data_IF_171002758433
#
_entry.id   IF_171002758433
#
_cell.length_a   1.000
_cell.length_b   1.000
_cell.length_c   1.000
_cell.angle_alpha   90.00
_cell.angle_beta   90.00
_cell.angle_gamma   90.00
#
_symmetry.space_group_name_H-M   'P 1'
#
loop_
_entity.id
_entity.type
_entity.pdbx_description
1 polymer ?
#
# COMPACT_ATOMS: atom_id res chain seq x y z
N UNK A 1 -5.42 7.08 0.93
CA UNK A 1 -4.72 6.50 -0.48
C UNK A 1 -6.37 4.80 -0.78
N UNK A 2 -5.87 4.05 -1.86
CA UNK A 2 -6.86 2.88 -1.95
C UNK A 2 -5.88 2.23 -3.12
N UNK A 3 -5.53 1.03 -3.24
CA UNK A 3 -5.56 -0.03 -3.97
C UNK A 3 -6.20 -1.34 -4.11
N UNK A 4 -6.61 -1.83 -5.23
CA UNK A 4 -7.43 -2.79 -5.90
C UNK A 4 -6.11 -4.29 -5.63
N UNK A 5 -6.41 -4.96 -5.34
CA UNK A 5 -5.16 -6.46 -5.09
C UNK A 5 -6.23 -7.24 -4.91
N UNK A 6 -6.30 -8.68 -5.29
CA UNK A 6 -6.88 -10.09 -5.06
C UNK A 6 -8.18 -10.04 -4.96
N UNK A 7 -8.80 -9.25 -4.70
CA UNK A 7 -10.12 -9.53 -4.61
C UNK A 7 -10.68 -8.93 -3.48
N UNK A 8 -9.30 -7.65 -2.93
CA UNK A 8 -9.45 -7.01 -1.63
C UNK A 8 -9.43 -5.53 -2.25
N UNK A 9 -9.81 -4.61 -1.36
CA UNK A 9 -9.38 -3.34 -1.45
C UNK A 9 -9.18 -2.96 -0.22
N UNK A 10 -7.83 -2.33 -0.58
CA UNK A 10 -6.92 -1.77 0.84
C UNK A 10 -6.92 -0.13 0.81
N UNK A 11 -7.67 0.39 1.57
CA UNK A 11 -7.66 1.98 2.30
C UNK A 11 -6.46 2.39 3.34
N UNK A 12 -5.80 2.97 2.56
CA UNK A 12 -4.61 3.74 3.66
C UNK A 12 -5.31 5.10 4.10
N UNK A 13 -5.43 5.30 5.54
CA UNK A 13 -6.24 6.42 6.33
C UNK A 13 -5.19 6.49 7.45
N UNK A 14 -4.22 7.36 7.30
CA UNK A 14 -3.54 8.16 8.35
C UNK A 14 -2.24 6.95 8.41
N UNK A 15 -2.38 6.49 9.62
CA UNK A 15 -1.28 5.55 9.66
C UNK A 15 -1.73 3.96 9.47
N UNK A 16 -3.20 3.50 9.58
CA UNK A 16 -3.93 2.44 9.77
C UNK A 16 -4.25 2.24 8.11
N UNK A 17 -4.65 0.98 7.96
CA UNK A 17 -4.80 0.06 6.80
C UNK A 17 -6.53 -0.27 7.15
N UNK A 18 -6.94 -0.20 6.31
CA UNK A 18 -8.49 -0.81 6.42
C UNK A 18 -8.58 -1.96 5.29
N UNK A 19 -8.88 -3.11 5.21
CA UNK A 19 -9.26 -4.39 4.52
C UNK A 19 -10.59 -4.52 3.84
N UNK A 20 -11.35 -4.05 2.60
CA UNK A 20 -12.45 -4.54 2.18
C UNK A 20 -12.35 -5.59 0.95
N UNK A 21 -13.50 -6.46 1.82
CA UNK A 21 -13.46 -8.09 0.81
C UNK A 21 -14.62 -7.94 -0.53
N UNK A 22 -13.97 -7.54 -1.12
CA UNK A 22 -15.15 -7.39 -2.65
C UNK A 22 -15.79 -8.35 -2.88
N UNK A 23 -15.51 -9.72 -2.28
CA UNK A 23 -16.68 -10.31 -2.66
C UNK A 23 -17.79 -10.71 -1.84
N UNK A 24 -17.37 -10.63 -0.35
CA UNK A 24 -18.22 -10.62 0.56
C UNK A 24 -19.18 -8.73 0.68
N UNK A 25 -18.52 -7.95 0.00
CA UNK A 25 -19.03 -6.28 0.01
C UNK A 25 -18.94 -5.80 1.72
N UNK A 26 -17.89 -6.78 2.35
CA UNK A 26 -18.09 -6.19 3.98
C UNK A 26 -16.24 -5.75 4.39
N UNK A 27 -15.70 -5.10 5.61
CA UNK A 27 -14.87 -4.96 5.78
C UNK A 27 -14.66 -6.30 6.68
N UNK A 28 -13.04 -6.59 6.68
CA UNK A 28 -12.92 -8.02 7.46
C UNK A 28 -12.68 -7.90 8.71
N UNK A 29 -12.76 -8.39 9.19
CA UNK A 29 -12.54 -8.84 10.53
C UNK A 29 -10.83 -8.29 11.10
N UNK A 30 -10.88 -7.71 12.18
CA UNK A 30 -9.56 -7.67 12.64
C UNK A 30 -8.96 -6.29 11.85
N UNK A 31 -9.68 -5.35 11.14
CA UNK A 31 -8.74 -4.29 11.02
C UNK A 31 -9.51 -3.11 11.50
N UNK A 32 -9.18 -2.03 11.62
CA UNK A 32 -8.20 -1.48 11.38
C UNK A 32 -6.42 -2.35 11.76
N UNK A 33 -5.84 -1.85 10.99
CA UNK A 33 -4.13 -2.43 11.70
C UNK A 33 -3.22 -1.46 11.00
N UNK A 34 -1.98 -1.35 11.93
CA UNK A 34 -1.00 -0.40 11.35
C UNK A 34 -0.50 -0.80 10.09
N UNK A 35 0.02 0.12 9.15
CA UNK A 35 0.28 0.11 8.00
C UNK A 35 1.49 -0.48 7.86
N UNK A 36 2.48 -0.58 8.79
CA UNK A 36 3.82 -1.16 9.20
C UNK A 36 3.56 -2.39 9.09
N UNK A 37 2.74 -2.97 10.41
CA UNK A 37 2.22 -4.20 10.62
C UNK A 37 2.26 -5.30 9.48
N UNK A 38 1.19 -4.60 8.28
CA UNK A 38 1.19 -5.21 7.30
C UNK A 38 2.40 -5.01 5.88
N UNK A 39 2.90 -3.83 5.86
CA UNK A 39 3.89 -3.31 5.09
C UNK A 39 4.98 -2.55 5.41
N UNK A 40 5.80 -4.04 6.28
CA UNK A 40 7.40 -3.49 6.67
C UNK A 40 8.11 -2.62 5.91
N UNK A 41 8.38 -1.27 6.58
CA UNK A 41 9.58 -0.26 5.99
C UNK A 41 8.63 0.40 5.17
N UNK A 42 7.20 0.74 5.31
CA UNK A 42 6.01 1.69 4.84
C UNK A 42 5.73 1.85 6.33
N UNK A 43 6.59 3.06 7.14
CA UNK A 43 6.51 3.90 8.09
C UNK A 43 6.02 5.23 8.75
N UNK A 44 5.37 5.77 6.66
CA UNK A 44 5.58 7.02 7.03
C UNK A 44 3.78 6.85 6.11
N UNK A 45 2.90 7.86 6.24
CA UNK A 45 1.42 7.84 5.66
C UNK A 45 1.81 8.08 3.88
N UNK A 46 0.77 7.08 3.32
CA UNK A 46 0.44 7.30 1.84
C UNK A 46 -0.68 7.80 1.72
N UNK A 47 -0.11 9.05 1.01
CA UNK A 47 -0.86 9.63 0.19
C UNK A 47 -1.11 9.47 -1.12
N UNK A 48 -0.55 8.11 -2.12
CA UNK A 48 -1.05 7.62 -3.11
C UNK A 48 -0.47 6.14 -2.86
N UNK A 49 -1.47 4.99 -3.85
CA UNK A 49 -0.49 3.98 -4.36
C UNK A 49 -1.17 3.53 -4.93
N UNK A 50 -0.59 2.68 -6.45
CA UNK A 50 -0.89 1.90 -7.48
C UNK A 50 -0.50 0.68 -7.20
N UNK A 51 -1.07 -0.33 -7.78
CA UNK A 51 -0.09 -1.61 -8.23
C UNK A 51 0.22 -1.66 -9.67
N UNK A 52 1.76 -2.25 -9.53
CA UNK A 52 2.24 -2.62 -11.31
C UNK A 52 2.53 -4.10 -10.82
N UNK A 53 2.32 -5.17 -11.26
CA UNK A 53 2.70 -6.62 -11.53
C UNK A 53 2.67 -6.73 -10.07
N UNK A 54 3.99 -7.23 -9.26
CA UNK A 54 3.74 -8.21 -8.37
C UNK A 54 4.37 -6.70 -6.95
N UNK A 55 4.49 -5.94 -7.76
CA UNK A 55 4.93 -4.56 -6.61
C UNK A 55 4.22 -3.53 -6.53
N UNK A 56 3.59 -3.20 -5.05
CA UNK A 56 2.82 -2.15 -4.58
C UNK A 56 3.61 -0.74 -4.77
N UNK A 57 3.25 0.67 -5.52
CA UNK A 57 4.17 1.83 -5.34
C UNK A 57 3.51 2.86 -4.20
N UNK A 58 4.34 2.94 -3.22
CA UNK A 58 3.63 3.69 -1.97
C UNK A 58 4.42 5.18 -2.57
N UNK A 59 3.64 6.18 -2.52
CA UNK A 59 3.77 7.17 -2.73
C UNK A 59 3.83 8.14 -1.00
N UNK A 60 4.94 9.06 -0.76
CA UNK A 60 4.91 9.43 0.81
C UNK A 60 5.47 10.99 0.30
N UNK A 61 4.60 12.07 -0.04
CA UNK A 61 5.33 13.48 -0.16
C UNK A 61 6.13 12.84 -1.57
N UNK A 62 7.48 13.84 -1.27
CA UNK A 62 8.64 13.21 -2.45
C UNK A 62 9.32 11.87 -2.98
N UNK A 63 8.53 11.15 -2.08
CA UNK A 63 9.20 9.85 -2.09
C UNK A 63 8.53 8.99 -2.78
N UNK A 64 8.69 7.67 -3.33
CA UNK A 64 8.23 6.30 -3.26
C UNK A 64 8.82 5.37 -2.91
N UNK A 65 8.14 4.27 -2.58
CA UNK A 65 8.85 3.01 -2.12
C UNK A 65 8.14 1.80 -2.63
N UNK A 66 8.93 1.20 -3.55
CA UNK A 66 8.37 -0.23 -4.19
C UNK A 66 8.25 -0.89 -3.18
N UNK A 67 7.20 -1.57 -3.20
CA UNK A 67 7.20 -2.68 -2.28
C UNK A 67 6.83 -4.04 -2.87
N UNK A 68 7.72 -4.57 -2.75
CA UNK A 68 7.60 -6.29 -3.63
C UNK A 68 6.26 -7.46 -2.59
N UNK A 69 5.63 -7.90 -3.50
CA UNK A 69 4.20 -8.40 -2.67
C UNK A 69 4.62 -10.15 -2.32
N UNK A 70 5.79 -10.76 -3.16
CA UNK A 70 6.07 -11.66 -3.17
C UNK A 70 6.74 -11.85 -1.99
N UNK A 71 8.05 -11.25 -2.07
CA UNK A 71 8.94 -11.02 -1.19
C UNK A 71 8.96 -10.47 -0.01
N UNK A 72 7.92 -9.62 -0.09
CA UNK A 72 7.29 -9.05 1.51
C UNK A 72 8.04 -8.07 1.95
N UNK A 73 8.99 -7.16 1.43
CA UNK A 73 9.69 -5.97 1.32
C UNK A 73 9.90 -4.60 0.50
N UNK A 74 10.22 -3.70 0.80
CA UNK A 74 10.67 -2.42 0.06
C UNK A 74 11.98 -3.02 -0.53
N UNK A 75 11.73 -3.11 -1.80
CA UNK A 75 12.66 -3.40 -2.70
C UNK A 75 13.73 -2.34 -3.47
N UNK A 76 12.87 -0.97 -3.35
CA UNK A 76 13.31 0.25 -3.75
C UNK A 76 12.80 1.86 -3.27
N UNK A 77 13.75 2.70 -2.81
CA UNK A 77 12.88 4.08 -2.67
C UNK A 77 14.00 4.96 -3.35
N UNK A 78 12.73 5.70 -3.59
CA UNK A 78 13.53 7.20 -4.99
C UNK A 78 12.49 7.70 -4.76
N UNK A 79 12.74 9.29 -5.56
CA UNK A 79 12.15 10.35 -5.85
C UNK A 79 10.96 10.05 -7.00
N UNK A 80 9.58 10.32 -6.32
CA UNK A 80 8.13 10.28 -7.09
C UNK A 80 8.68 11.20 -8.20
N UNK A 81 8.89 11.88 -8.64
CA UNK A 81 9.17 13.03 -9.64
C UNK A 81 9.82 11.68 -10.89
N UNK A 82 10.51 10.69 -10.62
CA UNK A 82 10.97 9.13 -11.85
C UNK A 82 10.07 9.12 -12.23
N UNK A 83 8.78 9.04 -11.65
CA UNK A 83 8.06 8.37 -12.17
C UNK A 83 7.30 9.03 -13.61
N UNK A 84 7.69 10.41 -13.76
CA UNK A 84 6.91 11.13 -15.06
C UNK A 84 7.73 11.52 -16.24
N UNK A 85 9.04 11.02 -15.80
CA UNK A 85 10.30 11.08 -16.89
C UNK A 85 11.15 10.02 -16.84
#
# INVERSE_FOLDING_TARGET
>A
AAVYYRRKTYFFINDQIWRYDNQRQSMEPGYPKAIASIFPGIETRVDAVFQQDHVFLFFSGPRYYAFNLDAHRVIRVDRSQRWLN
#
